data_IF_359430713926
#
_entry.id   IF_359430713926
#
_cell.length_a   1.000
_cell.length_b   1.000
_cell.length_c   1.000
_cell.angle_alpha   90.00
_cell.angle_beta   90.00
_cell.angle_gamma   90.00
#
_symmetry.space_group_name_H-M   'P 1'
#
loop_
_entity.id
_entity.type
_entity.pdbx_description
1 polymer ?
#
# COMPACT_ATOMS: atom_id res chain seq x y z
N UNK A 1 -10.91 8.68 -12.47
CA UNK A 1 -10.91 8.45 -10.50
C UNK A 1 -9.71 7.72 -10.04
N UNK A 2 -8.81 7.65 -9.07
CA UNK A 2 -7.72 7.22 -8.18
C UNK A 2 -8.29 5.92 -7.70
N UNK A 3 -8.51 4.95 -7.86
CA UNK A 3 -9.14 3.54 -7.00
C UNK A 3 -8.16 3.09 -6.03
N UNK A 4 -8.45 4.06 -4.82
CA UNK A 4 -7.25 3.98 -3.82
C UNK A 4 -7.63 2.50 -2.82
N UNK A 5 -7.14 1.76 -3.39
CA UNK A 5 -7.35 0.28 -3.12
C UNK A 5 -6.74 0.56 -1.42
N UNK A 6 -6.78 0.14 -0.20
CA UNK A 6 -6.54 0.51 1.25
C UNK A 6 -6.97 -1.20 1.91
N UNK A 7 -5.11 -1.40 2.26
CA UNK A 7 -4.97 -2.97 2.96
C UNK A 7 -4.90 -2.96 3.80
N UNK A 8 -5.41 -2.12 4.97
CA UNK A 8 -5.90 -1.70 6.28
C UNK A 8 -6.32 -0.38 6.63
N UNK A 9 -5.57 -0.38 8.02
CA UNK A 9 -5.74 1.13 8.75
C UNK A 9 -4.45 1.64 8.15
N UNK A 10 -4.71 3.16 7.53
CA UNK A 10 -3.83 4.19 7.03
C UNK A 10 -2.31 3.16 6.41
N UNK A 11 -2.82 2.14 5.23
CA UNK A 11 -2.03 1.34 5.03
C UNK A 11 -3.02 1.10 2.89
N UNK A 12 -2.26 1.78 2.52
CA UNK A 12 -2.37 2.02 0.70
C UNK A 12 -1.45 0.94 -0.06
N UNK A 13 -2.31 0.12 -1.01
CA UNK A 13 -1.89 -0.57 -2.30
C UNK A 13 -1.10 0.21 -3.17
N UNK A 14 0.14 0.26 -3.76
CA UNK A 14 0.75 1.14 -4.41
C UNK A 14 1.78 0.09 -5.31
N UNK A 15 2.19 0.63 -6.43
CA UNK A 15 2.97 -0.59 -7.20
C UNK A 15 4.50 -0.20 -6.80
N UNK A 16 4.95 1.08 -6.04
CA UNK A 16 6.08 1.52 -5.26
C UNK A 16 5.59 2.52 -3.97
N UNK A 17 6.29 2.13 -2.79
CA UNK A 17 5.90 2.73 -1.53
C UNK A 17 6.76 4.16 -2.08
N UNK A 18 5.88 4.67 -0.80
CA UNK A 18 7.18 6.14 -0.79
C UNK A 18 8.19 6.37 -0.01
N UNK A 19 9.07 6.87 0.27
CA UNK A 19 10.46 7.10 0.33
C UNK A 19 9.98 7.16 2.60
N UNK A 20 8.70 7.25 2.69
CA UNK A 20 8.14 7.59 3.92
C UNK A 20 7.12 6.04 4.78
N UNK A 21 7.36 5.30 3.63
CA UNK A 21 6.43 4.02 4.11
C UNK A 21 7.22 2.67 3.72
N UNK A 22 6.55 2.01 4.44
CA UNK A 22 7.29 0.70 4.22
C UNK A 22 6.86 -0.67 3.83
N UNK A 23 7.30 -1.71 2.59
CA UNK A 23 6.12 -2.39 2.33
C UNK A 23 6.18 -3.66 3.54
N UNK A 24 4.51 -3.59 3.41
CA UNK A 24 4.30 -4.64 4.55
C UNK A 24 4.15 -5.98 3.37
N UNK A 25 3.55 -5.89 2.06
CA UNK A 25 3.69 -7.09 1.45
C UNK A 25 2.35 -7.15 0.48
N UNK A 26 1.98 -8.19 -0.02
CA UNK A 26 0.38 -8.49 -0.51
C UNK A 26 -1.08 -8.37 -0.28
N UNK A 27 -1.26 -7.99 0.96
CA UNK A 27 -2.56 -7.74 1.67
C UNK A 27 -3.48 -7.67 1.17
N UNK A 28 -3.90 -8.38 0.40
CA UNK A 28 -5.51 -8.10 -0.82
C UNK A 28 -5.18 -7.02 -1.96
N UNK A 29 -4.02 -5.97 -1.87
CA UNK A 29 -3.91 -5.80 -2.91
C UNK A 29 -3.76 -6.65 -4.43
N UNK A 30 -3.97 -5.78 -5.11
CA UNK A 30 -4.29 -6.46 -6.82
C UNK A 30 -2.22 -6.97 -6.92
N UNK A 31 -2.26 -7.98 -7.89
CA UNK A 31 -1.09 -8.56 -8.20
C UNK A 31 0.44 -7.84 -8.17
N UNK A 32 -0.32 -6.92 -8.90
CA UNK A 32 0.91 -5.68 -9.18
C UNK A 32 1.11 -4.67 -8.22
N UNK A 33 0.12 -4.21 -7.18
CA UNK A 33 0.41 -3.19 -5.98
C UNK A 33 0.75 -4.46 -4.93
N UNK A 34 1.17 -3.25 -3.64
CA UNK A 34 2.38 -3.91 -2.48
C UNK A 34 1.51 -2.69 -1.82
N UNK A 35 1.20 -3.45 -0.44
CA UNK A 35 0.59 -2.96 0.86
C UNK A 35 1.85 -2.05 1.47
N UNK A 36 1.59 -0.55 1.26
CA UNK A 36 2.41 0.40 1.87
C UNK A 36 2.05 0.95 3.37
N UNK A 37 2.77 0.92 4.18
CA UNK A 37 2.29 1.55 5.63
C UNK A 37 3.39 2.73 5.99
N UNK A 38 2.41 3.72 6.43
CA UNK A 38 3.29 5.07 6.95
C UNK A 38 4.80 4.34 7.97
N UNK A 39 5.34 4.99 8.01
CA UNK A 39 6.57 4.71 9.20
C UNK A 39 5.95 6.14 10.38
N UNK A 40 5.20 5.46 10.85
CA UNK A 40 4.60 6.34 12.24
C UNK A 40 5.88 6.75 12.76
#
# INVERSE_FOLDING_TARGET
EVNFWSCGYRRYCRRFCYAQEYTVGHHGCPRRYRCCALRY
#
